data_IF_701681430562
#
_entry.id   IF_701681430562
#
_cell.length_a   1.000
_cell.length_b   1.000
_cell.length_c   1.000
_cell.angle_alpha   90.00
_cell.angle_beta   90.00
_cell.angle_gamma   90.00
#
_symmetry.space_group_name_H-M   'P 1'
#
loop_
_entity.id
_entity.type
_entity.pdbx_description
1 polymer ?
#
# COMPACT_ATOMS: atom_id res chain seq x y z
N UNK A 1 -6.26 26.59 -46.56
CA UNK A 1 -7.08 27.21 -45.37
C UNK A 1 -8.29 27.50 -45.33
N UNK A 2 -8.52 29.28 -45.99
CA UNK A 2 -9.22 30.09 -46.98
C UNK A 2 -10.11 28.96 -47.59
N UNK A 3 -9.41 27.87 -48.56
CA UNK A 3 -9.81 26.99 -49.26
C UNK A 3 -11.07 26.23 -48.98
N UNK A 4 -11.40 26.19 -47.28
CA UNK A 4 -12.54 25.26 -46.74
C UNK A 4 -13.30 25.47 -46.22
N UNK A 5 -13.40 27.43 -45.78
CA UNK A 5 -14.24 28.14 -45.15
C UNK A 5 -14.51 29.32 -46.13
N UNK A 6 -14.29 29.61 -47.51
CA UNK A 6 -14.79 30.30 -48.44
C UNK A 6 -14.46 31.41 -48.09
N UNK A 7 -14.27 32.12 -47.04
CA UNK A 7 -14.19 33.41 -46.24
C UNK A 7 -13.47 33.78 -45.45
N UNK A 8 -12.44 34.70 -45.06
CA UNK A 8 -12.31 35.43 -43.57
C UNK A 8 -13.45 35.18 -42.60
N UNK A 9 -14.97 35.93 -42.66
CA UNK A 9 -15.81 35.84 -41.93
C UNK A 9 -16.24 34.33 -41.34
N UNK A 10 -16.11 33.15 -42.81
CA UNK A 10 -16.37 31.65 -42.56
C UNK A 10 -15.51 31.13 -41.22
N UNK A 11 -14.21 31.47 -41.96
CA UNK A 11 -12.97 30.89 -40.48
C UNK A 11 -13.73 32.06 -39.41
N UNK A 12 -13.83 32.82 -38.98
CA UNK A 12 -14.25 33.05 -38.09
C UNK A 12 -15.34 32.53 -37.10
N UNK A 13 -16.32 31.99 -38.23
CA UNK A 13 -17.35 31.61 -37.68
C UNK A 13 -17.03 30.38 -37.13
N UNK A 14 -15.95 29.51 -37.83
CA UNK A 14 -15.67 28.08 -37.38
C UNK A 14 -15.17 28.30 -35.82
N UNK A 15 -14.27 29.61 -35.79
CA UNK A 15 -13.28 29.45 -34.41
C UNK A 15 -14.40 29.94 -33.38
N UNK A 16 -15.90 30.65 -33.36
CA UNK A 16 -16.60 31.13 -32.60
C UNK A 16 -17.48 30.00 -31.92
N UNK A 17 -17.76 28.98 -33.37
CA UNK A 17 -18.48 27.94 -32.57
C UNK A 17 -17.32 27.09 -31.66
N UNK A 18 -15.79 26.87 -32.26
CA UNK A 18 -15.08 26.05 -31.37
C UNK A 18 -15.27 26.14 -30.25
N UNK A 19 -15.00 27.77 -29.82
CA UNK A 19 -14.58 28.45 -28.59
C UNK A 19 -16.00 28.47 -27.79
N UNK A 20 -17.29 28.58 -28.25
CA UNK A 20 -18.51 28.08 -27.57
C UNK A 20 -18.52 26.73 -27.29
N UNK A 21 -18.10 26.03 -28.25
CA UNK A 21 -18.27 24.02 -27.79
C UNK A 21 -17.32 23.86 -26.78
N UNK A 22 -15.76 24.69 -26.55
CA UNK A 22 -15.48 24.29 -25.38
C UNK A 22 -15.61 24.94 -23.81
N UNK A 23 -16.10 26.09 -23.88
CA UNK A 23 -16.77 26.86 -23.12
C UNK A 23 -18.01 25.91 -22.66
N UNK A 24 -18.88 25.49 -23.34
CA UNK A 24 -19.75 23.89 -22.83
C UNK A 24 -19.38 22.84 -22.46
N UNK A 25 -18.36 22.17 -22.79
CA UNK A 25 -17.47 21.27 -22.85
C UNK A 25 -17.25 21.49 -20.98
N UNK A 26 -16.27 22.38 -21.03
CA UNK A 26 -15.61 23.18 -19.60
C UNK A 26 -16.58 23.28 -18.18
N UNK A 27 -18.00 23.63 -19.09
CA UNK A 27 -18.73 23.88 -17.81
C UNK A 27 -19.14 22.58 -17.39
N UNK A 28 -19.91 22.02 -18.61
CA UNK A 28 -20.22 20.50 -18.12
C UNK A 28 -19.02 19.50 -17.09
N UNK A 29 -17.77 19.86 -17.64
CA UNK A 29 -17.00 19.15 -16.93
C UNK A 29 -16.85 19.64 -15.30
N UNK A 30 -16.80 21.44 -14.96
CA UNK A 30 -17.24 21.69 -13.73
C UNK A 30 -17.93 21.52 -13.02
N UNK A 31 -19.10 21.18 -13.79
CA UNK A 31 -20.21 20.90 -13.16
C UNK A 31 -20.59 19.09 -12.44
N UNK A 32 -20.18 18.62 -13.18
CA UNK A 32 -19.94 17.21 -13.33
C UNK A 32 -18.53 16.85 -11.82
N UNK A 33 -17.74 17.88 -11.81
CA UNK A 33 -17.01 17.64 -10.78
C UNK A 33 -17.21 18.55 -9.27
N UNK A 34 -17.94 19.34 -9.69
CA UNK A 34 -19.15 19.83 -8.46
C UNK A 34 -19.83 19.20 -7.78
N UNK A 35 -20.66 18.28 -8.60
CA UNK A 35 -21.46 17.36 -7.75
C UNK A 35 -20.61 16.13 -7.63
N UNK A 36 -19.50 15.51 -8.28
CA UNK A 36 -18.62 14.26 -7.46
C UNK A 36 -18.53 15.06 -6.35
N UNK A 37 -17.46 16.01 -6.12
CA UNK A 37 -16.84 16.15 -4.77
C UNK A 37 -18.10 16.90 -3.66
N UNK A 38 -19.50 16.88 -4.23
CA UNK A 38 -20.82 17.36 -3.29
C UNK A 38 -21.08 15.56 -2.65
N UNK A 39 -20.99 14.84 -3.50
CA UNK A 39 -21.52 13.39 -3.48
C UNK A 39 -19.94 13.17 -2.37
N UNK A 40 -19.22 13.36 -2.80
CA UNK A 40 -17.77 12.82 -1.66
C UNK A 40 -17.88 13.42 -0.44
N UNK A 41 -18.03 14.41 -0.31
CA UNK A 41 -18.30 15.50 1.03
C UNK A 41 -19.77 14.79 2.01
N UNK A 42 -20.83 14.09 1.21
CA UNK A 42 -21.69 13.68 1.56
C UNK A 42 -21.76 12.05 2.98
N UNK A 43 -20.44 11.78 2.05
CA UNK A 43 -20.04 10.60 2.47
C UNK A 43 -19.46 10.10 3.51
N UNK A 44 -18.84 9.58 3.97
CA UNK A 44 -17.93 9.42 5.37
C UNK A 44 -17.21 10.76 5.87
N UNK A 45 -17.06 11.03 6.87
CA UNK A 45 -16.05 12.49 7.04
C UNK A 45 -14.81 12.05 7.10
N UNK A 46 -13.70 13.00 6.61
CA UNK A 46 -12.16 12.36 5.31
C UNK A 46 -12.00 11.78 4.49
N UNK A 47 -13.60 10.81 4.49
CA UNK A 47 -13.29 9.87 2.80
C UNK A 47 -13.19 10.71 1.45
N UNK A 48 -13.34 11.69 1.52
CA UNK A 48 -13.41 12.98 0.73
C UNK A 48 -11.64 13.70 0.19
N UNK A 49 -11.25 13.96 1.37
CA UNK A 49 -9.64 14.32 1.64
C UNK A 49 -8.97 12.78 0.96
N UNK A 50 -9.44 11.73 1.92
CA UNK A 50 -8.36 10.54 1.41
C UNK A 50 -8.44 10.36 -0.31
N UNK A 51 -10.00 10.16 -1.13
CA UNK A 51 -10.17 10.03 -2.55
C UNK A 51 -9.03 10.90 -3.05
N UNK A 52 -9.06 12.11 -2.60
CA UNK A 52 -8.12 13.49 -3.19
C UNK A 52 -7.02 13.21 -3.22
N UNK A 53 -6.43 12.78 -1.69
CA UNK A 53 -4.92 12.29 -1.77
C UNK A 53 -4.42 11.13 -2.76
N UNK A 54 -5.27 9.95 -3.10
CA UNK A 54 -5.33 8.87 -3.42
C UNK A 54 -4.88 8.99 -5.48
N UNK A 55 -5.53 10.55 -5.63
CA UNK A 55 -5.80 10.71 -6.73
C UNK A 55 -6.88 9.82 -7.57
N UNK A 56 -8.20 9.34 -6.83
CA UNK A 56 -8.72 8.13 -7.55
C UNK A 56 -9.85 8.95 -8.05
N UNK A 57 -10.10 8.79 -9.92
CA UNK A 57 -10.91 9.46 -10.33
C UNK A 57 -12.51 8.96 -10.13
N UNK A 58 -12.81 7.88 -9.65
CA UNK A 58 -14.19 7.31 -9.27
C UNK A 58 -15.33 8.18 -9.75
N UNK A 59 -16.69 7.90 -10.48
CA UNK A 59 -17.55 8.80 -10.73
C UNK A 59 -18.78 7.63 -10.43
N UNK A 60 -18.90 6.60 -10.53
CA UNK A 60 -19.66 5.74 -9.98
C UNK A 60 -20.23 6.06 -8.36
N UNK A 61 -21.50 5.93 -8.15
CA UNK A 61 -21.90 6.31 -6.64
C UNK A 61 -21.72 5.15 -5.88
N UNK A 62 -22.15 4.30 -6.25
CA UNK A 62 -22.59 2.25 -5.53
C UNK A 62 -21.09 2.33 -5.17
N UNK A 63 -19.94 2.39 -5.96
CA UNK A 63 -18.32 2.06 -5.56
C UNK A 63 -17.80 2.82 -4.79
N UNK A 64 -18.31 4.49 -4.78
CA UNK A 64 -18.02 5.01 -3.94
C UNK A 64 -18.61 5.31 -2.36
N UNK A 65 -19.97 4.42 -2.58
CA UNK A 65 -20.40 4.25 -0.85
C UNK A 65 -19.57 3.40 -0.52
N UNK A 66 -19.51 2.24 -0.94
CA UNK A 66 -19.06 0.80 -0.75
C UNK A 66 -17.49 1.10 -0.33
N UNK A 67 -16.67 2.08 -0.87
CA UNK A 67 -15.40 2.47 -0.54
C UNK A 67 -15.28 3.37 0.73
N UNK A 68 -16.29 3.78 1.14
CA UNK A 68 -16.21 4.96 2.03
C UNK A 68 -16.71 4.01 3.08
N UNK A 69 -17.71 2.79 2.98
CA UNK A 69 -17.60 1.77 4.14
C UNK A 69 -16.66 1.14 4.51
N UNK A 70 -15.75 0.79 3.97
CA UNK A 70 -14.26 -0.12 4.10
C UNK A 70 -13.52 1.17 4.34
N UNK A 71 -13.53 2.82 3.87
CA UNK A 71 -12.67 3.56 4.69
C UNK A 71 -12.97 3.60 6.05
N UNK A 72 -14.29 4.08 6.76
CA UNK A 72 -14.52 3.73 7.81
C UNK A 72 -14.21 2.70 8.84
N UNK A 73 -14.32 1.81 7.84
CA UNK A 73 -13.79 0.36 8.98
C UNK A 73 -11.95 0.18 9.20
N UNK A 74 -11.47 0.53 8.20
CA UNK A 74 -10.47 -0.06 8.34
C UNK A 74 -9.67 1.49 9.09
N UNK A 75 -9.86 2.38 8.95
CA UNK A 75 -9.43 3.76 9.62
C UNK A 75 -9.79 3.46 11.47
N UNK A 76 -10.94 2.88 11.74
CA UNK A 76 -11.50 2.98 12.96
C UNK A 76 -10.24 1.49 13.50
N UNK A 77 -10.15 0.71 12.37
CA UNK A 77 -9.63 -0.72 12.83
C UNK A 77 -7.92 -0.28 13.51
N UNK A 78 -7.14 0.69 12.55
CA UNK A 78 -6.17 1.36 12.69
C UNK A 78 -6.09 2.21 14.38
N UNK A 79 -7.07 3.49 14.19
CA UNK A 79 -7.04 4.18 15.41
C UNK A 79 -7.37 3.24 16.82
N UNK A 80 -8.02 2.01 16.90
CA UNK A 80 -7.75 1.28 17.87
C UNK A 80 -6.58 0.91 18.07
N UNK A 81 -5.28 0.73 17.53
CA UNK A 81 -4.00 0.79 17.58
C UNK A 81 -3.56 1.20 17.49
N UNK A 82 -3.90 2.85 17.63
CA UNK A 82 -2.59 3.95 17.48
C UNK A 82 -2.68 4.47 16.20
N UNK A 83 -2.94 3.29 15.08
CA UNK A 83 -2.37 4.03 13.76
C UNK A 83 -3.29 5.10 13.28
N UNK A 84 -2.58 5.69 12.34
CA UNK A 84 -3.39 7.02 10.91
C UNK A 84 -2.92 5.72 10.32
N UNK A 85 -4.36 6.37 9.00
CA UNK A 85 -4.58 5.61 8.01
C UNK A 85 -3.45 6.43 7.02
N UNK A 86 -2.91 5.70 6.57
CA UNK A 86 -2.02 6.48 5.04
C UNK A 86 -2.07 6.49 3.72
N UNK A 87 -2.62 7.48 2.91
CA UNK A 87 -3.02 7.36 1.69
C UNK A 87 -1.80 7.13 0.72
N UNK A 88 -0.34 6.88 1.14
CA UNK A 88 0.94 6.84 0.48
C UNK A 88 0.86 5.00 0.80
N UNK A 89 0.05 4.41 1.27
CA UNK A 89 -0.22 2.72 1.42
C UNK A 89 -0.86 2.22 0.72
N UNK A 90 0.22 1.30 -0.30
CA UNK A 90 -0.48 0.58 -1.44
C UNK A 90 -1.66 -0.35 -0.77
N UNK A 91 -1.17 -1.25 0.05
CA UNK A 91 -2.56 -2.33 0.74
C UNK A 91 -3.52 -1.61 1.11
N UNK A 92 -3.27 -0.06 2.11
CA UNK A 92 -4.62 0.49 2.32
C UNK A 92 -5.79 0.93 1.29
N UNK A 93 -5.01 1.69 0.11
CA UNK A 93 -5.47 2.09 -0.65
C UNK A 93 -5.80 0.37 -1.41
N UNK A 94 -5.76 -0.79 -1.74
CA UNK A 94 -5.84 -1.67 -2.95
C UNK A 94 -7.43 -2.24 -1.95
N UNK A 95 -7.44 -2.04 -0.27
CA UNK A 95 -8.48 -2.55 0.41
C UNK A 95 -9.79 -2.17 0.35
N UNK A 96 -9.04 0.00 0.65
CA UNK A 96 -10.55 0.67 0.53
C UNK A 96 -11.27 0.85 -1.09
N UNK A 97 -10.21 0.52 -1.85
CA UNK A 97 -10.71 1.33 -3.22
C UNK A 97 -11.58 -0.52 -4.00
N UNK A 98 -10.22 -1.10 -4.13
CA UNK A 98 -10.81 -2.78 -4.81
C UNK A 98 -11.69 -3.78 -3.72
N UNK A 99 -11.20 -3.61 -1.93
CA UNK A 99 -11.84 -5.06 -1.24
C UNK A 99 -10.98 -5.42 -1.14
N UNK A 100 -9.79 -5.58 -1.60
CA UNK A 100 -8.84 -6.61 -1.28
C UNK A 100 -8.03 -6.64 0.19
N UNK A 101 -8.12 -8.17 0.36
CA UNK A 101 -7.56 -8.51 1.52
C UNK A 101 -8.58 -8.26 2.82
N UNK A 102 -8.22 -8.70 4.09
CA UNK A 102 -9.11 -9.10 4.91
C UNK A 102 -8.19 -7.49 6.17
N UNK A 103 -9.36 -6.96 6.72
CA UNK A 103 -9.13 -5.67 7.37
C UNK A 103 -7.97 -5.69 8.57
N UNK A 104 -8.02 -7.32 9.22
CA UNK A 104 -7.07 -7.48 10.33
C UNK A 104 -5.50 -7.78 9.61
N UNK A 105 -5.68 -8.03 8.67
CA UNK A 105 -4.39 -8.32 7.60
C UNK A 105 -3.68 -7.14 7.02
N UNK A 106 -4.28 -6.07 7.02
CA UNK A 106 -3.90 -4.99 6.63
C UNK A 106 -3.41 -4.41 7.65
N UNK A 107 -4.44 -3.89 8.62
CA UNK A 107 -3.92 -3.36 10.16
C UNK A 107 -2.41 -4.21 10.96
N UNK A 108 -2.79 -5.15 10.72
CA UNK A 108 -1.40 -5.94 11.27
C UNK A 108 0.07 -5.95 10.16
N UNK A 109 -0.27 -5.57 9.14
CA UNK A 109 0.43 -5.37 8.04
C UNK A 109 1.13 -3.86 8.50
N UNK A 110 0.15 -2.62 8.80
CA UNK A 110 0.60 -1.62 9.14
C UNK A 110 0.89 -1.03 10.14
N UNK A 111 0.71 -1.98 11.29
CA UNK A 111 1.19 -1.71 12.89
C UNK A 111 3.06 -2.50 12.26
N UNK A 112 3.29 -3.55 12.06
CA UNK A 112 4.34 -3.94 11.55
C UNK A 112 5.12 -3.63 10.96
N UNK A 113 4.79 -3.08 9.84
CA UNK A 113 5.68 -1.35 9.07
C UNK A 113 5.79 -0.70 10.08
N UNK A 114 5.42 -0.13 10.73
CA UNK A 114 5.48 1.13 11.36
C UNK A 114 6.07 0.80 12.68
N UNK A 115 6.15 -0.21 13.32
CA UNK A 115 6.95 -0.86 14.45
C UNK A 115 8.52 -0.50 13.73
N UNK A 116 8.92 -1.53 12.52
CA UNK A 116 9.93 -1.73 12.03
C UNK A 116 10.70 -0.54 11.21
N UNK A 117 9.92 0.68 10.89
CA UNK A 117 10.34 2.23 10.65
C UNK A 117 11.01 2.76 11.91
N UNK A 118 10.50 2.58 13.00
CA UNK A 118 10.48 3.14 14.39
C UNK A 118 11.53 2.68 15.11
N UNK A 119 11.98 1.70 15.22
CA UNK A 119 12.68 0.80 16.03
C UNK A 119 13.63 -0.32 15.30
N UNK A 120 14.14 -0.35 13.96
CA UNK A 120 14.66 -0.82 13.46
C UNK A 120 15.76 -0.39 12.12
N UNK A 121 16.71 -0.70 11.57
CA UNK A 121 17.07 -0.49 10.25
C UNK A 121 16.58 -0.58 9.14
N UNK A 122 15.57 -1.04 9.31
CA UNK A 122 14.76 -1.99 8.27
C UNK A 122 14.90 -1.10 7.15
N UNK A 123 14.13 -0.02 6.89
CA UNK A 123 14.25 1.17 6.07
C UNK A 123 15.22 1.05 4.81
N UNK A 124 16.96 1.04 5.83
CA UNK A 124 18.43 1.18 5.49
C UNK A 124 18.76 0.00 4.53
N UNK A 125 18.36 -1.01 5.34
CA UNK A 125 18.38 -1.91 5.21
C UNK A 125 17.77 -2.90 3.85
N UNK A 126 16.38 -2.87 3.88
CA UNK A 126 15.72 -2.89 2.72
C UNK A 126 16.26 -2.71 1.65
N UNK A 127 16.33 -1.22 1.44
CA UNK A 127 17.30 -0.11 0.14
C UNK A 127 18.45 -0.91 -0.49
N UNK A 128 19.29 -1.25 0.59
CA UNK A 128 20.64 -1.70 0.41
C UNK A 128 20.33 -3.42 -0.26
N UNK A 129 19.55 -4.62 0.26
CA UNK A 129 19.16 -5.18 -0.29
C UNK A 129 18.19 -5.30 -1.74
N UNK A 130 17.66 -4.78 -1.67
CA UNK A 130 16.46 -4.50 -2.79
C UNK A 130 17.66 -3.32 -4.22
N UNK A 131 18.81 -3.18 -4.19
CA UNK A 131 19.48 -2.54 -4.69
C UNK A 131 20.54 -3.73 -5.25
N UNK A 132 20.73 -4.39 -4.15
CA UNK A 132 21.92 -5.40 -4.82
C UNK A 132 21.04 -6.37 -5.71
N UNK A 133 19.60 -6.65 -5.67
CA UNK A 133 19.01 -7.69 -6.38
C UNK A 133 19.10 -7.02 -8.01
N UNK A 134 18.32 -5.48 -7.76
CA UNK A 134 18.33 -4.68 -9.21
C UNK A 134 20.41 -4.52 -9.85
N UNK A 135 21.31 -4.72 -9.18
CA UNK A 135 22.75 -4.81 -9.59
C UNK A 135 22.72 -6.32 -10.16
N UNK A 136 22.54 -7.28 -9.40
CA UNK A 136 22.94 -8.39 -9.80
C UNK A 136 22.44 -8.96 -10.85
N UNK A 137 20.85 -8.76 -11.25
CA UNK A 137 20.26 -9.12 -12.58
C UNK A 137 20.29 -8.36 -13.38
N UNK A 138 21.04 -7.30 -13.44
CA UNK A 138 20.95 -5.99 -14.78
C UNK A 138 20.19 -5.55 -15.40
N UNK A 139 18.94 -5.95 -14.92
CA UNK A 139 17.53 -5.12 -15.76
C UNK A 139 17.03 -6.63 -16.44
N UNK A 140 17.60 -7.23 -16.68
CA UNK A 140 17.33 -8.60 -17.49
C UNK A 140 16.33 -9.23 -17.14
N UNK A 141 15.67 -9.64 -15.79
CA UNK A 141 14.66 -10.22 -14.97
C UNK A 141 13.31 -9.40 -15.57
N UNK A 142 12.36 -10.56 -15.85
CA UNK A 142 10.53 -9.76 -16.11
C UNK A 142 10.48 -9.56 -15.00
N UNK A 143 9.64 -8.12 -14.91
CA UNK A 143 8.97 -7.44 -13.90
C UNK A 143 8.56 -8.21 -12.85
N UNK A 144 7.82 -9.47 -13.43
CA UNK A 144 6.90 -10.25 -12.18
C UNK A 144 8.03 -10.68 -11.09
N UNK A 145 8.73 -11.61 -12.02
CA UNK A 145 9.93 -12.57 -11.15
C UNK A 145 10.19 -11.84 -10.12
N UNK A 146 10.80 -9.87 -10.57
CA UNK A 146 11.50 -9.13 -9.83
C UNK A 146 10.77 -8.24 -8.50
N UNK A 147 8.81 -8.58 -8.57
CA UNK A 147 8.35 -8.36 -7.73
C UNK A 147 8.37 -9.62 -6.71
N UNK A 148 8.52 -10.61 -7.17
CA UNK A 148 8.10 -11.73 -5.92
C UNK A 148 9.94 -12.04 -5.55
N UNK A 149 10.47 -11.77 -5.81
CA UNK A 149 12.10 -11.12 -5.29
C UNK A 149 11.99 -10.46 -4.29
N UNK A 150 11.82 -9.72 -4.89
CA UNK A 150 11.46 -8.06 -3.58
C UNK A 150 11.19 -8.48 -2.29
N UNK A 151 9.94 -8.83 -2.99
CA UNK A 151 8.60 -9.17 -1.36
C UNK A 151 9.20 -10.25 -0.59
N UNK A 152 10.29 -11.65 -1.57
CA UNK A 152 10.55 -12.54 -0.43
C UNK A 152 11.76 -11.70 0.62
N UNK A 153 12.81 -10.87 -0.23
CA UNK A 153 13.59 -10.79 0.32
C UNK A 153 13.09 -9.42 1.48
N UNK A 154 12.02 -8.71 1.28
CA UNK A 154 11.51 -7.91 2.57
C UNK A 154 10.83 -8.97 4.04
N UNK A 155 10.07 -10.01 3.22
CA UNK A 155 9.68 -10.91 4.22
C UNK A 155 10.83 -11.67 4.71
N UNK A 156 11.87 -12.14 4.25
CA UNK A 156 12.96 -12.31 4.88
C UNK A 156 13.79 -11.68 5.58
N UNK A 157 14.24 -10.17 5.32
CA UNK A 157 14.35 -9.26 6.23
C UNK A 157 13.77 -9.02 7.58
N UNK A 158 12.62 -9.16 7.20
CA UNK A 158 11.85 -8.46 8.38
C UNK A 158 11.57 -9.84 9.65
N UNK A 159 11.75 -11.18 8.88
CA UNK A 159 11.78 -11.98 10.13
C UNK A 159 13.94 -12.02 10.42
N UNK A 160 14.27 -11.99 10.04
CA UNK A 160 15.90 -11.48 10.12
C UNK A 160 15.42 -10.67 11.56
N UNK A 161 15.24 -9.51 11.16
CA UNK A 161 15.17 -8.36 12.26
C UNK A 161 14.14 -9.05 13.75
N UNK A 162 13.28 -9.64 13.53
CA UNK A 162 12.34 -9.99 14.37
C UNK A 162 13.02 -10.96 15.81
N UNK A 163 14.02 -11.37 14.74
CA UNK A 163 15.37 -12.43 15.52
C UNK A 163 16.11 -11.53 16.38
N UNK A 164 16.70 -10.71 15.67
CA UNK A 164 18.16 -9.89 16.36
C UNK A 164 16.79 -9.02 17.54
N UNK A 165 16.03 -7.92 17.26
CA UNK A 165 14.96 -7.61 18.73
C UNK A 165 14.51 -8.14 19.52
N UNK A 166 14.32 -9.74 19.01
CA UNK A 166 13.48 -10.21 20.40
C UNK A 166 14.86 -11.24 21.29
N UNK A 167 16.15 -11.24 20.32
CA UNK A 167 17.30 -11.09 21.17
C UNK A 167 17.84 -10.16 22.40
N UNK A 168 17.89 -9.15 21.30
CA UNK A 168 18.45 -7.47 22.28
C UNK A 168 17.41 -7.22 23.29
N UNK A 169 16.02 -7.45 23.20
CA UNK A 169 15.15 -6.64 24.07
C UNK A 169 14.25 -7.60 24.82
N UNK A 170 15.05 -8.46 25.77
CA UNK A 170 13.81 -9.09 26.79
C UNK A 170 12.74 -8.57 27.13
N UNK A 171 12.24 -8.54 27.43
CA UNK A 171 10.89 -7.93 28.48
C UNK A 171 10.01 -6.70 27.78
N UNK A 172 10.27 -6.18 26.57
CA UNK A 172 9.58 -5.18 26.29
C UNK A 172 7.71 -5.78 25.94
N UNK A 173 7.07 -4.97 25.66
CA UNK A 173 5.68 -5.23 25.35
C UNK A 173 5.94 -5.00 23.59
N UNK A 174 6.17 -6.38 22.88
CA UNK A 174 5.79 -6.03 21.33
C UNK A 174 4.44 -6.48 20.99
N UNK A 175 4.75 -5.48 19.57
CA UNK A 175 3.43 -6.12 18.70
C UNK A 175 2.65 -7.05 18.40
N UNK A 176 1.38 -7.12 18.21
CA UNK A 176 0.48 -8.35 18.36
C UNK A 176 1.25 -9.41 17.11
N UNK A 177 1.91 -9.57 16.47
CA UNK A 177 1.98 -10.44 15.41
C UNK A 177 3.29 -10.70 15.86
N UNK A 178 4.61 -10.07 16.42
CA UNK A 178 5.20 -10.96 17.19
C UNK A 178 5.64 -11.01 18.52
N UNK A 179 4.46 -10.87 19.14
CA UNK A 179 3.70 -11.30 20.44
C UNK A 179 3.49 -13.01 20.18
N UNK A 180 3.33 -13.35 19.01
CA UNK A 180 2.98 -14.54 18.13
C UNK A 180 4.28 -15.72 18.12
N UNK A 181 5.45 -14.65 17.67
CA UNK A 181 6.41 -15.17 17.42
C UNK A 181 7.34 -15.45 18.38
N UNK A 182 7.13 -14.59 19.62
CA UNK A 182 7.84 -14.78 20.92
C UNK A 182 8.00 -16.55 21.85
N UNK A 183 6.98 -17.10 21.16
CA UNK A 183 7.07 -18.09 21.72
C UNK A 183 8.02 -19.45 21.18
N UNK A 184 7.31 -19.01 19.76
CA UNK A 184 8.53 -19.39 18.92
C UNK A 184 9.75 -19.61 18.71
N UNK A 185 9.95 -18.62 19.41
CA UNK A 185 11.73 -17.96 19.35
C UNK A 185 12.52 -18.70 20.36
N UNK A 186 11.48 -18.76 21.39
CA UNK A 186 11.97 -19.65 22.76
C UNK A 186 12.30 -20.87 22.41
N UNK A 187 11.37 -21.47 21.31
CA UNK A 187 11.46 -22.93 21.00
C UNK A 187 12.86 -22.81 20.06
N UNK A 188 13.06 -22.43 19.88
CA UNK A 188 14.04 -22.51 18.64
C UNK A 188 15.57 -21.77 18.92
N UNK A 189 15.61 -21.03 19.97
CA UNK A 189 16.55 -20.25 20.77
C UNK A 189 17.41 -20.70 20.83
N UNK A 190 17.24 -22.23 21.63
CA UNK A 190 18.28 -23.42 21.86
C UNK A 190 18.82 -24.43 20.93
N UNK A 191 18.24 -24.49 19.75
CA UNK A 191 18.68 -25.13 18.56
C UNK A 191 20.13 -24.98 17.95
N UNK A 192 20.05 -26.02 17.28
CA UNK A 192 21.80 -26.04 16.15
C UNK A 192 21.20 -25.58 14.95
N UNK A 193 20.43 -24.91 14.63
CA UNK A 193 19.43 -24.80 13.21
C UNK A 193 20.12 -23.56 12.29
N UNK A 194 20.15 -23.22 11.19
CA UNK A 194 20.70 -21.96 10.27
C UNK A 194 19.72 -20.80 10.99
N UNK A 195 20.21 -19.91 11.02
CA UNK A 195 19.91 -18.75 12.09
C UNK A 195 18.27 -17.78 10.99
N UNK A 196 18.89 -18.25 9.78
CA UNK A 196 17.88 -17.73 8.54
C UNK A 196 16.43 -19.14 8.47
N UNK A 197 16.51 -19.96 8.66
CA UNK A 197 15.53 -21.03 8.84
C UNK A 197 14.64 -20.76 10.44
N UNK A 198 15.48 -20.40 11.10
CA UNK A 198 15.28 -20.47 12.78
C UNK A 198 13.91 -18.74 12.37
N UNK A 199 14.53 -17.98 11.59
CA UNK A 199 13.73 -16.50 11.70
C UNK A 199 12.82 -16.92 10.82
N UNK A 200 12.47 -17.39 9.74
CA UNK A 200 11.69 -17.98 8.98
C UNK A 200 10.24 -18.59 9.34
N UNK A 201 10.99 -19.48 10.57
CA UNK A 201 9.79 -20.23 11.13
C UNK A 201 9.14 -19.19 12.35
N UNK A 202 10.29 -18.49 13.35
CA UNK A 202 9.68 -17.46 14.01
C UNK A 202 8.57 -16.87 13.65
N UNK A 203 8.75 -16.06 12.08
CA UNK A 203 7.83 -15.32 11.48
C UNK A 203 6.68 -15.69 11.02
N UNK A 204 6.88 -16.67 10.33
CA UNK A 204 5.78 -17.27 8.96
C UNK A 204 4.81 -18.41 9.75
N UNK A 205 5.70 -19.25 10.73
CA UNK A 205 4.91 -20.07 11.30
C UNK A 205 5.06 -21.83 10.98
N UNK A 206 5.64 -21.53 9.53
CA UNK A 206 5.45 -22.86 8.84
C UNK A 206 6.47 -23.76 8.68
N UNK A 207 6.57 -24.93 8.87
CA UNK A 207 7.41 -25.84 8.64
C UNK A 207 8.24 -25.66 10.13
N UNK A 208 8.17 -26.79 10.79
CA UNK A 208 9.07 -26.76 11.98
C UNK A 208 10.40 -27.23 11.30
N UNK A 209 11.72 -26.57 11.78
CA UNK A 209 12.93 -26.39 11.36
C UNK A 209 13.90 -27.95 11.42
N UNK A 210 13.06 -28.97 11.11
CA UNK A 210 13.94 -30.44 11.63
C UNK A 210 15.17 -30.19 11.59
N UNK A 211 16.11 -30.45 12.14
CA UNK A 211 17.45 -30.96 12.42
C UNK A 211 17.54 -31.96 11.51
N UNK A 212 18.04 -31.71 9.85
CA UNK A 212 18.86 -32.82 9.15
C UNK A 212 19.44 -33.57 9.37
N UNK A 213 19.37 -34.76 10.52
CA UNK A 213 20.27 -35.59 10.99
C UNK A 213 20.99 -36.57 10.18
N UNK A 214 22.40 -35.99 10.01
CA UNK A 214 23.31 -36.37 9.45
C UNK A 214 23.85 -36.40 7.85
#
# INVERSE_FOLDING_TARGET
MLASCGSKLGWLRVIAKRDIYKKQLDAIKQRRERERHSFLESLATGFASYVESILWKETDEDVLESASSRFVVLSGALEARGLRLRADSYICKEFIVWGYGNVSDVVDTMEEMHFLFAHTEYERVCAQRIKAIQDEWGGWLRRESTSVLIQTCREILKAELCVDYLGDNRGLVLLQIWEKCRWRFEEVNSSSIESRLKALYIFSGRGHPSTSQV
#
